data_IF_560785792442
#
_entry.id   IF_560785792442
#
_cell.length_a   1.000
_cell.length_b   1.000
_cell.length_c   1.000
_cell.angle_alpha   90.00
_cell.angle_beta   90.00
_cell.angle_gamma   90.00
#
_symmetry.space_group_name_H-M   'P 1'
#
loop_
_entity.id
_entity.type
_entity.pdbx_description
1 polymer ?
#
# COMPACT_ATOMS: atom_id res chain seq x y z
N UNK A 1 12.06 61.16 -9.34
CA UNK A 1 12.88 60.32 -8.69
C UNK A 1 11.73 59.16 -8.02
N UNK A 2 10.32 59.77 -8.07
CA UNK A 2 9.60 58.77 -7.28
C UNK A 2 8.80 57.61 -8.13
N UNK A 3 8.98 57.59 -9.67
CA UNK A 3 8.88 56.78 -10.26
C UNK A 3 9.70 55.22 -10.31
N UNK A 4 10.95 55.59 -10.49
CA UNK A 4 12.05 54.55 -9.91
C UNK A 4 11.74 53.82 -8.54
N UNK A 5 11.47 54.44 -7.77
CA UNK A 5 11.17 53.73 -6.27
C UNK A 5 9.86 52.23 -6.68
N UNK A 6 9.17 52.95 -6.94
CA UNK A 6 7.87 51.93 -7.21
C UNK A 6 8.37 50.74 -7.86
N UNK A 7 9.19 51.01 -9.66
CA UNK A 7 9.25 49.84 -9.90
C UNK A 7 10.23 48.99 -9.21
N UNK A 8 11.30 49.51 -9.06
CA UNK A 8 12.49 48.57 -7.72
C UNK A 8 11.64 48.05 -6.65
N UNK A 9 10.31 48.42 -5.90
CA UNK A 9 9.51 47.64 -5.04
C UNK A 9 8.95 46.45 -5.10
N UNK A 10 8.27 46.92 -6.50
CA UNK A 10 7.67 46.23 -7.45
C UNK A 10 8.35 44.68 -8.00
N UNK A 11 9.39 44.54 -8.19
CA UNK A 11 10.88 43.55 -8.53
C UNK A 11 11.04 42.90 -7.53
N UNK A 12 11.39 44.23 -6.16
CA UNK A 12 11.55 43.17 -5.02
C UNK A 12 10.51 42.58 -4.44
N UNK A 13 8.95 42.67 -4.71
CA UNK A 13 7.86 41.91 -4.43
C UNK A 13 7.92 40.50 -4.87
N UNK A 14 8.27 40.62 -6.21
CA UNK A 14 7.52 39.54 -7.74
C UNK A 14 8.65 38.49 -7.12
N UNK A 15 10.18 39.09 -6.65
CA UNK A 15 11.26 38.22 -5.96
C UNK A 15 11.05 37.62 -4.90
N UNK A 16 10.36 38.25 -4.38
CA UNK A 16 9.90 37.59 -2.14
C UNK A 16 9.36 36.60 -2.84
N UNK A 17 8.24 36.55 -3.86
CA UNK A 17 6.64 35.55 -3.78
C UNK A 17 7.44 34.49 -5.13
N UNK A 18 8.40 34.77 -5.48
CA UNK A 18 9.19 33.74 -6.01
C UNK A 18 10.21 32.83 -5.44
N UNK A 19 10.89 33.70 -4.40
CA UNK A 19 11.61 32.80 -3.52
C UNK A 19 10.32 31.84 -2.75
N UNK A 20 9.50 32.65 -2.14
CA UNK A 20 8.64 32.21 -1.29
C UNK A 20 8.17 30.54 -1.85
N UNK A 21 7.56 30.87 -3.03
CA UNK A 21 7.28 29.56 -3.91
C UNK A 21 8.23 28.76 -3.93
N UNK A 22 9.62 28.80 -4.36
CA UNK A 22 10.45 27.77 -4.71
C UNK A 22 10.38 27.17 -2.79
N UNK A 23 10.53 27.23 -2.31
CA UNK A 23 10.59 26.73 -0.87
C UNK A 23 9.52 25.64 -0.33
N UNK A 24 8.21 25.84 -1.08
CA UNK A 24 7.55 24.72 -1.07
C UNK A 24 7.40 23.75 -2.19
N UNK A 25 8.61 23.75 -2.50
CA UNK A 25 8.51 22.48 -3.67
C UNK A 25 9.52 21.26 -3.01
N UNK A 26 8.77 21.19 -1.63
CA UNK A 26 9.54 19.47 -0.98
C UNK A 26 8.77 18.63 -1.27
N UNK A 27 8.40 18.25 -2.46
CA UNK A 27 8.33 17.11 -2.81
C UNK A 27 8.72 15.38 -2.02
N UNK A 28 8.14 15.44 -1.22
CA UNK A 28 8.32 13.73 -0.39
C UNK A 28 8.66 13.08 -1.80
N UNK A 29 9.76 12.64 -2.02
CA UNK A 29 10.56 11.52 -3.12
C UNK A 29 10.82 10.56 -2.05
N UNK A 30 9.77 9.41 -1.90
CA UNK A 30 10.34 8.70 -1.51
C UNK A 30 11.41 7.54 -2.48
N UNK A 31 12.59 7.85 -2.20
CA UNK A 31 13.22 6.75 -3.15
C UNK A 31 13.10 5.66 -3.73
N UNK A 32 13.54 5.38 -4.66
CA UNK A 32 12.92 3.52 -5.06
C UNK A 32 14.08 2.73 -4.19
N UNK A 33 13.77 1.93 -3.67
CA UNK A 33 14.35 0.71 -2.42
C UNK A 33 14.49 -0.19 -3.27
N UNK A 34 15.98 -0.43 -2.68
CA UNK A 34 16.49 -1.80 -3.86
C UNK A 34 16.72 -2.98 -2.42
N UNK A 35 17.53 -4.03 -2.62
CA UNK A 35 18.06 -5.05 -2.17
C UNK A 35 19.27 -5.56 -2.39
N UNK A 36 20.16 -5.23 -1.05
CA UNK A 36 21.94 -5.45 -0.98
C UNK A 36 21.87 -6.82 -0.24
N UNK A 37 22.28 -8.20 -0.52
CA UNK A 37 22.07 -9.38 0.34
C UNK A 37 21.00 -9.06 0.43
N UNK A 38 21.22 -9.49 2.14
CA UNK A 38 20.17 -9.49 3.25
C UNK A 38 19.67 -7.79 3.87
N UNK A 39 19.76 -7.12 3.15
CA UNK A 39 20.03 -5.27 3.67
C UNK A 39 18.67 -4.80 2.75
N UNK A 40 17.78 -4.21 3.58
CA UNK A 40 17.05 -3.24 1.98
C UNK A 40 17.61 -1.75 2.31
N UNK A 41 18.18 -1.04 1.38
CA UNK A 41 18.95 -0.40 0.67
C UNK A 41 17.72 0.97 -0.28
N UNK A 42 18.04 1.92 0.00
CA UNK A 42 17.62 3.42 -0.72
C UNK A 42 18.63 3.20 -1.74
N UNK A 43 18.07 3.09 -2.89
CA UNK A 43 18.99 2.98 -4.42
C UNK A 43 19.82 4.26 -4.75
N UNK A 44 19.28 5.60 -4.24
CA UNK A 44 20.19 6.84 -4.41
C UNK A 44 21.30 6.83 -3.60
N UNK A 45 20.95 6.51 -2.73
CA UNK A 45 22.40 6.63 -1.18
C UNK A 45 22.65 5.34 -0.71
N UNK A 46 22.12 4.42 -0.94
CA UNK A 46 23.18 3.31 -0.73
C UNK A 46 22.61 2.73 0.81
N UNK A 47 21.76 3.78 1.98
CA UNK A 47 21.62 3.71 2.96
C UNK A 47 20.81 2.42 3.40
N UNK A 48 20.85 1.84 4.14
CA UNK A 48 19.74 0.61 5.08
C UNK A 48 18.91 1.11 5.30
N UNK A 49 17.44 0.87 5.04
CA UNK A 49 16.43 0.90 4.84
C UNK A 49 15.79 0.02 5.88
N UNK A 50 15.55 0.16 7.23
CA UNK A 50 14.87 -1.47 7.67
C UNK A 50 12.97 -0.95 7.61
N UNK A 51 12.56 -1.91 6.89
CA UNK A 51 11.54 -2.40 6.91
C UNK A 51 10.73 -2.69 8.31
N UNK A 52 11.42 -2.63 9.55
CA UNK A 52 11.29 -3.65 10.77
C UNK A 52 10.75 -3.15 11.90
N UNK A 53 9.76 -1.76 11.20
CA UNK A 53 9.00 -1.20 11.98
C UNK A 53 7.35 -0.40 11.79
N UNK A 54 6.62 -1.52 10.86
CA UNK A 54 5.46 -1.63 10.43
C UNK A 54 4.55 -1.84 11.69
N UNK A 55 3.56 -1.20 10.88
CA UNK A 55 2.51 -1.77 11.73
C UNK A 55 1.47 -2.19 10.61
N UNK A 56 0.37 -2.89 11.14
CA UNK A 56 -0.39 -3.68 10.24
C UNK A 56 -1.65 -2.97 10.74
N UNK A 57 -2.34 -2.50 9.53
CA UNK A 57 -3.43 -1.63 9.12
C UNK A 57 -4.40 -2.61 8.49
N UNK A 58 -5.64 -2.87 9.33
CA UNK A 58 -6.62 -4.12 8.53
C UNK A 58 -7.30 -2.93 7.78
N UNK A 59 -8.01 -3.41 6.57
CA UNK A 59 -8.78 -3.16 5.54
C UNK A 59 -9.19 -4.05 4.58
N UNK A 60 -9.16 -5.27 5.02
CA UNK A 60 -9.25 -6.18 4.25
C UNK A 60 -10.32 -6.89 4.60
N UNK A 61 -11.42 -6.28 5.28
CA UNK A 61 -12.30 -7.37 5.95
C UNK A 61 -13.69 -6.48 4.98
N UNK A 62 -15.21 -6.98 5.31
CA UNK A 62 -16.52 -6.61 4.21
C UNK A 62 -16.78 -5.10 4.12
N UNK A 63 -15.64 -4.55 4.79
CA UNK A 63 -16.27 -3.08 4.52
C UNK A 63 -14.97 -2.15 3.73
N UNK A 64 -14.06 -2.98 3.31
CA UNK A 64 -13.46 -2.51 2.35
C UNK A 64 -12.57 -1.24 2.54
N UNK A 65 -12.46 -0.91 3.69
CA UNK A 65 -11.98 0.11 4.14
C UNK A 65 -11.34 0.21 5.47
N UNK A 66 -9.45 0.81 5.22
CA UNK A 66 -8.98 0.49 6.84
C UNK A 66 -9.98 0.77 8.12
N UNK A 67 -9.78 0.14 8.99
CA UNK A 67 -10.32 0.03 10.29
C UNK A 67 -10.19 1.40 11.29
N UNK A 68 -10.96 2.03 11.90
CA UNK A 68 -10.94 3.01 12.90
C UNK A 68 -11.24 4.66 12.08
N UNK A 69 -11.43 4.41 10.67
CA UNK A 69 -11.41 5.66 9.96
C UNK A 69 -12.91 6.02 10.59
N UNK A 70 -14.32 5.66 11.26
CA UNK A 70 -14.89 5.61 11.58
C UNK A 70 -14.77 6.98 13.28
N UNK A 71 -13.75 6.57 14.25
CA UNK A 71 -13.20 7.22 14.86
C UNK A 71 -12.08 8.51 15.08
N UNK A 72 -11.13 8.30 14.19
CA UNK A 72 -10.51 9.39 13.81
C UNK A 72 -10.10 10.12 12.23
N UNK A 73 -9.83 10.61 11.85
CA UNK A 73 -9.10 11.11 10.57
C UNK A 73 -7.75 10.13 10.23
N UNK A 74 -7.68 9.92 8.86
CA UNK A 74 -6.82 9.35 8.17
C UNK A 74 -5.51 9.97 8.97
N UNK A 75 -5.34 11.58 8.60
CA UNK A 75 -4.22 12.28 8.95
C UNK A 75 -4.00 11.80 10.60
N UNK A 76 -4.58 11.32 11.63
CA UNK A 76 -4.49 11.45 12.71
C UNK A 76 -4.09 10.46 13.45
N UNK A 77 -4.48 9.33 12.93
CA UNK A 77 -3.74 8.00 12.47
C UNK A 77 -2.35 7.53 12.43
N UNK A 78 -2.13 8.48 11.10
CA UNK A 78 -1.02 8.91 10.27
C UNK A 78 0.47 9.20 11.51
N UNK A 79 -0.70 10.12 12.02
CA UNK A 79 0.53 11.41 12.77
C UNK A 79 0.72 9.82 14.43
N UNK A 80 -0.22 9.68 14.45
CA UNK A 80 -0.10 8.58 15.44
C UNK A 80 0.72 7.21 15.50
N UNK A 81 1.00 6.84 14.06
CA UNK A 81 1.89 5.80 13.64
C UNK A 81 3.36 6.59 14.01
N UNK A 82 3.74 7.58 13.07
CA UNK A 82 4.81 8.22 13.42
C UNK A 82 5.41 8.42 14.71
N UNK A 83 4.39 9.28 15.65
CA UNK A 83 4.70 9.36 16.82
C UNK A 83 5.22 8.39 17.50
N UNK A 84 4.85 6.97 17.52
CA UNK A 84 5.21 5.68 18.16
C UNK A 84 6.46 5.38 17.70
N UNK A 85 6.84 6.05 16.46
CA UNK A 85 7.88 5.57 15.93
C UNK A 85 8.33 4.67 14.96
N UNK A 86 6.98 4.34 14.31
CA UNK A 86 6.70 3.40 12.27
C UNK A 86 7.08 4.24 11.83
N UNK A 87 7.81 3.62 10.72
CA UNK A 87 7.95 4.30 9.45
C UNK A 87 7.35 3.70 8.46
N UNK A 88 6.42 2.56 8.41
CA UNK A 88 5.99 1.66 7.48
C UNK A 88 4.22 1.54 8.40
N UNK A 89 3.67 1.16 7.20
CA UNK A 89 2.79 -0.12 7.50
C UNK A 89 1.82 -0.77 6.16
N UNK A 90 1.70 -1.78 6.93
CA UNK A 90 1.29 -2.99 5.91
C UNK A 90 -0.17 -2.91 6.32
N UNK A 91 -0.59 -2.54 4.92
CA UNK A 91 -2.22 -2.33 4.79
C UNK A 91 -2.79 -2.91 4.19
N UNK A 92 -3.77 -3.66 4.44
CA UNK A 92 -4.15 -5.26 4.23
C UNK A 92 -5.33 -4.50 3.00
N UNK A 93 -5.10 -5.43 2.05
CA UNK A 93 -6.45 -5.68 1.48
C UNK A 93 -6.86 -7.06 0.76
N UNK A 94 -8.48 -7.61 0.19
CA UNK A 94 -9.06 -8.43 0.04
C UNK A 94 -8.78 -8.43 -1.71
N UNK A 95 -8.76 -9.83 -2.10
CA UNK A 95 -8.46 -9.77 -3.72
C UNK A 95 -9.78 -9.26 -3.94
N UNK A 96 -11.21 -9.68 -3.53
CA UNK A 96 -12.56 -9.27 -3.91
C UNK A 96 -12.33 -8.01 -4.43
N UNK A 97 -11.69 -6.86 -3.25
CA UNK A 97 -11.81 -5.70 -3.46
C UNK A 97 -11.40 -5.36 -4.75
N UNK A 98 -10.73 -6.21 -5.28
CA UNK A 98 -9.90 -5.55 -6.95
C UNK A 98 -10.79 -6.34 -7.88
N UNK A 99 -11.49 -7.47 -8.02
CA UNK A 99 -12.38 -8.26 -8.61
C UNK A 99 -13.75 -8.03 -8.56
N UNK A 100 -14.15 -8.13 -7.80
CA UNK A 100 -15.64 -7.83 -7.53
C UNK A 100 -16.70 -6.69 -7.64
N UNK A 101 -17.48 -6.44 -8.70
CA UNK A 101 -18.21 -5.18 -9.60
C UNK A 101 -18.49 -4.47 -8.30
N UNK A 102 -19.35 -4.99 -6.97
CA UNK A 102 -19.42 -3.98 -5.72
C UNK A 102 -18.92 -3.13 -5.18
N UNK A 103 -17.04 -3.94 -5.33
CA UNK A 103 -15.87 -2.88 -4.78
C UNK A 103 -15.87 -2.09 -5.56
N UNK A 104 -15.12 -2.55 -6.90
CA UNK A 104 -14.64 -1.53 -8.14
C UNK A 104 -15.59 -0.46 -8.46
N UNK A 105 -16.50 -0.72 -8.74
CA UNK A 105 -17.28 0.48 -9.44
C UNK A 105 -18.62 0.61 -8.68
N UNK A 106 -18.85 0.45 -7.37
CA UNK A 106 -19.45 0.96 -6.50
C UNK A 106 -18.79 1.55 -5.09
N UNK A 107 -19.27 3.08 -5.10
CA UNK A 107 -18.85 4.07 -3.75
C UNK A 107 -18.68 2.89 -2.94
N UNK A 108 -17.73 3.50 -1.54
CA UNK A 108 -17.92 2.53 -0.25
C UNK A 108 -18.93 3.21 0.23
N UNK A 109 -19.95 4.01 0.30
CA UNK A 109 -20.80 4.58 0.87
C UNK A 109 -22.33 3.19 0.89
N UNK A 110 -22.38 2.76 -0.47
CA UNK A 110 -22.89 1.39 -1.06
C UNK A 110 -22.62 0.04 -0.26
N UNK A 111 -21.50 0.12 -0.29
CA UNK A 111 -20.93 -0.73 0.65
C UNK A 111 -21.78 -1.17 1.81
N UNK A 112 -21.25 0.44 2.93
CA UNK A 112 -21.94 0.44 3.62
C UNK A 112 -23.23 0.45 4.23
N UNK A 113 -24.29 0.81 3.34
CA UNK A 113 -25.56 0.49 2.90
C UNK A 113 -26.48 -0.49 3.65
N UNK A 114 -25.56 -1.52 2.05
CA UNK A 114 -25.59 -3.20 2.43
C UNK A 114 -25.20 -3.52 3.61
N UNK A 115 -24.46 -3.66 4.40
CA UNK A 115 -24.00 -3.96 5.83
C UNK A 115 -25.08 -3.54 6.81
N UNK A 116 -25.45 -2.46 6.87
CA UNK A 116 -26.30 -1.55 7.43
C UNK A 116 -25.74 -1.11 8.55
N UNK A 117 -24.35 -0.18 8.31
CA UNK A 117 -23.71 0.16 8.87
C UNK A 117 -23.58 1.94 8.90
N UNK A 118 -24.90 2.19 9.24
CA UNK A 118 -24.87 3.81 8.87
C UNK A 118 -24.08 4.77 9.98
N UNK A 119 -24.73 4.36 11.11
CA UNK A 119 -23.93 4.95 11.59
C UNK A 119 -22.07 5.50 11.83
N UNK A 120 -21.64 4.34 11.55
CA UNK A 120 -20.34 4.27 11.29
C UNK A 120 -19.79 4.63 9.94
N UNK A 121 -20.92 5.08 8.59
CA UNK A 121 -20.66 5.77 7.81
C UNK A 121 -20.76 6.98 7.95
N UNK A 122 -21.98 7.67 9.06
CA UNK A 122 -22.16 9.22 9.23
C UNK A 122 -20.61 9.57 9.89
N UNK A 123 -19.99 8.58 10.87
CA UNK A 123 -18.92 8.88 11.47
C UNK A 123 -17.62 8.94 10.46
N UNK A 124 -17.61 8.35 10.02
CA UNK A 124 -16.32 7.91 8.66
C UNK A 124 -16.29 9.67 7.95
N UNK A 125 -17.89 9.95 7.62
CA UNK A 125 -18.08 11.40 6.78
C UNK A 125 -17.37 12.39 7.20
N UNK A 126 -17.43 12.22 9.05
CA UNK A 126 -17.47 13.52 9.78
C UNK A 126 -16.03 13.81 9.69
N UNK A 127 -15.36 12.34 10.15
CA UNK A 127 -13.53 12.84 10.22
C UNK A 127 -12.76 12.48 8.99
N UNK A 128 -13.56 12.42 7.60
CA UNK A 128 -13.21 11.66 6.76
C UNK A 128 -13.97 12.66 5.12
N UNK A 129 -14.10 13.39 5.41
CA UNK A 129 -14.99 13.46 4.23
C UNK A 129 -14.57 13.39 3.07
N UNK A 130 -16.27 12.97 2.60
CA UNK A 130 -16.03 12.61 0.71
C UNK A 130 -15.54 11.01 0.43
N UNK A 131 -14.91 10.78 1.22
CA UNK A 131 -14.43 9.39 1.62
C UNK A 131 -15.09 8.06 1.00
N UNK A 132 -16.51 8.42 1.42
CA UNK A 132 -17.68 7.51 0.96
C UNK A 132 -18.10 7.32 -0.31
N UNK A 133 -18.15 8.78 -1.10
CA UNK A 133 -18.11 8.90 -2.11
C UNK A 133 -17.06 8.30 -3.62
N UNK A 134 -16.18 7.74 -2.96
CA UNK A 134 -14.85 7.27 -3.68
C UNK A 134 -15.73 5.77 -3.75
N UNK A 135 -14.83 5.05 -5.09
CA UNK A 135 -14.68 3.63 -5.05
C UNK A 135 -13.40 3.17 -4.07
N UNK A 136 -13.72 1.88 -3.84
CA UNK A 136 -13.26 1.05 -2.66
C UNK A 136 -11.03 1.50 -3.08
N UNK A 137 -10.41 1.06 -4.26
CA UNK A 137 -9.74 1.55 -4.38
C UNK A 137 -9.20 2.94 -4.58
N UNK A 138 -10.07 4.06 -4.98
CA UNK A 138 -9.92 5.48 -4.17
C UNK A 138 -9.26 5.85 -2.97
N UNK A 139 -10.60 5.00 -2.42
CA UNK A 139 -10.78 5.08 -0.93
C UNK A 139 -9.24 4.46 -0.16
N UNK A 140 -8.58 3.61 -0.66
CA UNK A 140 -7.70 3.16 -0.21
C UNK A 140 -6.35 3.75 -0.63
N UNK A 141 -6.46 4.40 -2.19
CA UNK A 141 -5.14 5.06 -2.52
C UNK A 141 -5.05 6.88 -1.41
N UNK A 142 -6.19 7.28 -1.54
CA UNK A 142 -6.51 8.43 -0.30
C UNK A 142 -5.81 7.92 0.94
N UNK A 143 -6.06 6.99 1.60
CA UNK A 143 -5.29 6.38 2.47
C UNK A 143 -3.64 6.32 2.69
N UNK A 144 -3.04 5.80 1.50
CA UNK A 144 -1.81 5.49 0.96
C UNK A 144 -1.36 6.93 0.96
N UNK A 145 -2.24 8.29 0.54
CA UNK A 145 -1.66 9.16 0.12
C UNK A 145 -1.51 9.99 1.50
N UNK A 146 -1.88 9.82 1.83
CA UNK A 146 -2.36 10.79 3.74
C UNK A 146 -0.63 9.88 4.54
N UNK A 147 -0.87 8.22 3.98
CA UNK A 147 0.28 7.93 4.75
C UNK A 147 1.61 8.66 4.36
N UNK A 148 2.00 8.93 2.74
CA UNK A 148 2.70 9.48 2.10
C UNK A 148 2.94 10.97 2.79
N UNK A 149 1.95 11.71 3.08
CA UNK A 149 2.10 13.52 3.60
C UNK A 149 3.44 13.15 4.78
N UNK A 150 2.90 12.18 5.54
CA UNK A 150 3.35 11.73 7.27
C UNK A 150 4.67 11.18 6.89
N UNK A 151 5.38 10.86 5.48
CA UNK A 151 6.16 10.34 5.13
C UNK A 151 6.20 8.61 5.80
N UNK A 152 5.39 8.01 5.78
CA UNK A 152 5.14 6.58 5.87
C UNK A 152 5.22 6.11 5.04
N UNK A 153 6.22 4.98 4.88
CA UNK A 153 6.26 3.64 3.40
C UNK A 153 4.91 2.78 3.79
N UNK A 154 4.60 2.25 2.21
CA UNK A 154 3.36 1.33 2.83
C UNK A 154 3.76 0.05 2.34
N UNK A 155 3.59 -0.64 3.10
CA UNK A 155 3.15 -2.31 2.27
C UNK A 155 2.04 -2.55 1.70
N UNK A 156 1.97 -3.16 0.51
CA UNK A 156 0.44 -3.23 0.17
C UNK A 156 0.58 -5.10 0.56
N UNK A 157 -0.61 -5.03 1.14
CA UNK A 157 -0.66 -6.88 2.00
C UNK A 157 -1.64 -7.47 1.47
N UNK A 158 -1.50 -8.41 0.33
CA UNK A 158 -2.77 -9.10 0.22
C UNK A 158 -3.12 -10.22 1.59
N UNK A 159 -4.31 -10.15 2.15
CA UNK A 159 -4.24 -10.49 3.41
C UNK A 159 -5.50 -12.19 3.16
N UNK A 160 -6.61 -12.02 2.40
CA UNK A 160 -7.11 -12.63 2.18
C UNK A 160 -8.04 -12.74 0.78
N UNK A 161 -8.37 -13.87 0.10
CA UNK A 161 -9.08 -13.72 -1.12
C UNK A 161 -10.44 -13.11 -1.40
N UNK A 162 -11.14 -13.39 -0.42
CA UNK A 162 -12.42 -13.22 0.01
C UNK A 162 -12.64 -12.25 1.77
N UNK A 163 -13.87 -11.64 1.95
CA UNK A 163 -13.79 -10.98 2.81
C UNK A 163 -13.65 -11.89 4.36
N UNK A 164 -14.17 -13.65 4.05
CA UNK A 164 -14.35 -14.56 5.00
C UNK A 164 -12.63 -14.71 5.64
N UNK A 165 -12.49 -14.61 6.95
CA UNK A 165 -11.47 -14.96 7.90
C UNK A 165 -10.91 -16.26 7.49
N UNK A 166 -11.33 -17.12 6.96
CA UNK A 166 -11.28 -18.49 7.19
C UNK A 166 -10.34 -19.34 6.15
N UNK A 167 -10.20 -18.01 5.03
CA UNK A 167 -8.75 -18.28 4.36
C UNK A 167 -9.01 -19.62 3.00
N UNK A 168 -9.97 -20.30 3.00
CA UNK A 168 -10.05 -21.68 2.57
C UNK A 168 -10.32 -21.27 0.84
N UNK A 169 -11.18 -19.78 0.44
CA UNK A 169 -11.19 -19.96 -0.57
C UNK A 169 -9.88 -19.46 -1.44
N UNK A 170 -9.51 -19.95 -2.06
CA UNK A 170 -8.27 -19.47 -3.35
C UNK A 170 -8.69 -20.19 -4.56
N UNK A 171 -8.59 -19.11 -5.45
CA UNK A 171 -8.97 -18.95 -7.01
C UNK A 171 -7.32 -18.08 -7.58
N UNK A 172 -6.31 -19.15 -7.97
CA UNK A 172 -4.69 -18.64 -8.14
C UNK A 172 -4.90 -17.79 -9.77
N UNK A 173 -6.12 -18.05 -10.38
CA UNK A 173 -5.96 -17.10 -11.61
C UNK A 173 -6.66 -15.76 -11.11
N UNK A 174 -7.64 -15.41 -10.28
CA UNK A 174 -8.25 -14.64 -9.91
C UNK A 174 -7.20 -13.70 -9.13
N UNK A 175 -6.47 -14.59 -8.36
CA UNK A 175 -5.51 -13.54 -7.35
C UNK A 175 -4.43 -12.84 -8.01
N UNK A 176 -3.90 -13.60 -9.05
CA UNK A 176 -2.98 -13.15 -9.63
C UNK A 176 -3.35 -12.24 -9.97
N UNK A 177 -4.87 -12.04 -11.05
CA UNK A 177 -5.20 -10.82 -11.75
C UNK A 177 -5.08 -9.57 -11.00
N UNK A 178 -6.19 -10.01 -9.77
CA UNK A 178 -6.19 -8.85 -8.01
C UNK A 178 -4.63 -8.40 -7.89
N UNK A 179 -3.55 -8.88 -7.87
CA UNK A 179 -2.07 -8.92 -7.76
C UNK A 179 -1.80 -7.48 -8.82
N UNK A 180 -1.98 -7.88 -10.12
CA UNK A 180 -1.66 -7.16 -11.21
C UNK A 180 -2.30 -5.95 -10.98
N UNK A 181 -3.70 -6.06 -11.00
CA UNK A 181 -4.39 -4.37 -10.54
C UNK A 181 -3.91 -3.68 -9.84
N UNK A 182 -3.55 -4.26 -8.36
CA UNK A 182 -3.37 -3.54 -7.18
C UNK A 182 -2.18 -2.93 -7.27
N UNK A 183 -0.32 -3.41 -7.53
CA UNK A 183 0.73 -2.93 -8.01
C UNK A 183 0.49 -1.75 -9.65
N UNK A 184 -0.10 -2.05 -10.27
CA UNK A 184 -0.25 -1.23 -11.45
C UNK A 184 -1.19 -0.20 -11.03
N UNK A 185 -2.02 0.26 -9.88
CA UNK A 185 -2.79 1.22 -9.81
C UNK A 185 -1.97 1.97 -9.04
N UNK A 186 -0.85 1.47 -8.46
CA UNK A 186 0.34 2.18 -7.79
C UNK A 186 1.75 2.49 -7.92
N UNK A 187 1.80 2.09 -9.19
CA UNK A 187 2.64 2.36 -10.16
C UNK A 187 3.67 3.57 -10.17
N UNK A 188 3.24 4.45 -9.76
CA UNK A 188 3.52 6.11 -9.55
C UNK A 188 3.42 6.43 -8.63
N UNK A 189 3.17 5.69 -7.22
CA UNK A 189 3.24 6.03 -5.84
C UNK A 189 4.47 5.74 -4.80
N UNK A 190 5.13 6.58 -5.15
CA UNK A 190 6.68 6.52 -4.22
C UNK A 190 6.49 5.40 -2.76
N UNK A 191 6.15 6.36 -1.99
CA UNK A 191 5.65 5.73 -1.01
C UNK A 191 5.24 3.92 -0.99
N UNK A 192 4.60 3.26 -2.07
CA UNK A 192 4.63 2.24 -1.96
C UNK A 192 5.58 1.45 -2.18
N UNK A 193 6.18 0.79 -1.42
CA UNK A 193 7.53 0.29 -1.37
C UNK A 193 7.85 -1.13 -1.25
N UNK A 194 6.58 -1.96 -1.46
CA UNK A 194 6.81 -3.18 -1.34
C UNK A 194 4.98 -3.58 -1.48
N UNK A 195 5.16 -5.17 -1.82
CA UNK A 195 4.02 -5.63 -1.91
C UNK A 195 4.18 -7.05 -0.96
N UNK A 196 3.54 -7.97 -0.18
CA UNK A 196 3.01 -9.18 0.22
C UNK A 196 2.06 -9.78 -0.80
N UNK A 197 2.50 -10.94 -1.19
CA UNK A 197 1.56 -11.49 -2.24
C UNK A 197 0.85 -12.09 -1.94
N UNK A 198 0.51 -12.81 -0.62
CA UNK A 198 -0.55 -13.45 0.18
C UNK A 198 -0.09 -13.69 1.71
N UNK A 199 -0.60 -13.69 2.50
CA UNK A 199 -0.54 -14.61 4.24
C UNK A 199 -1.70 -15.72 4.21
N UNK A 200 -0.74 -16.97 4.04
CA UNK A 200 -1.75 -17.80 4.77
C UNK A 200 -2.55 -19.09 4.00
N UNK A 201 -2.56 -19.44 3.09
CA UNK A 201 -3.43 -20.40 2.22
C UNK A 201 -4.06 -21.22 2.60
N UNK A 202 -5.17 -21.74 3.27
CA UNK A 202 -5.67 -23.01 3.57
C UNK A 202 -6.10 -23.80 2.64
N UNK A 203 -6.48 -24.93 2.76
CA UNK A 203 -7.12 -25.88 2.11
C UNK A 203 -6.69 -26.55 0.83
N UNK A 204 -7.25 -27.31 -0.10
CA UNK A 204 -6.62 -28.20 -0.93
C UNK A 204 -5.63 -27.83 -1.74
N UNK A 205 -5.69 -26.26 -1.89
CA UNK A 205 -4.37 -26.02 -2.68
C UNK A 205 -3.21 -25.20 -2.15
N UNK A 206 -2.76 -25.78 -0.89
CA UNK A 206 -2.17 -25.49 0.02
C UNK A 206 -0.81 -26.39 0.09
N UNK A 207 -0.54 -26.87 -1.08
CA UNK A 207 0.30 -27.96 -0.83
C UNK A 207 1.45 -26.82 -0.99
N UNK A 208 2.75 -27.71 -0.47
CA UNK A 208 4.02 -26.53 -0.86
C UNK A 208 4.57 -26.11 -2.04
N UNK A 209 4.65 -27.48 -2.93
CA UNK A 209 4.83 -27.41 -4.37
C UNK A 209 3.96 -26.53 -5.37
N UNK A 210 2.50 -26.82 -4.79
CA UNK A 210 1.73 -25.97 -5.42
C UNK A 210 1.68 -24.12 -5.10
N UNK A 211 1.86 -23.94 -4.17
CA UNK A 211 1.93 -23.09 -2.92
C UNK A 211 3.24 -22.24 -3.65
N UNK A 212 4.44 -22.99 -3.95
CA UNK A 212 6.03 -22.44 -4.35
C UNK A 212 5.58 -22.68 -6.12
N UNK A 213 4.98 -22.70 -6.95
CA UNK A 213 4.87 -22.50 -8.19
C UNK A 213 3.57 -21.44 -8.41
N UNK A 214 2.74 -21.00 -7.11
CA UNK A 214 2.25 -19.97 -7.09
C UNK A 214 2.79 -18.81 -6.77
N UNK A 215 3.46 -18.87 -6.28
CA UNK A 215 4.64 -17.33 -5.29
C UNK A 215 5.32 -16.88 -6.58
N UNK A 216 5.92 -18.01 -7.45
CA UNK A 216 6.68 -17.85 -9.07
C UNK A 216 6.10 -17.57 -9.96
N UNK A 217 4.89 -17.57 -9.74
CA UNK A 217 3.38 -16.62 -10.63
C UNK A 217 3.21 -15.20 -10.31
N UNK A 218 3.29 -15.72 -9.28
CA UNK A 218 3.05 -13.69 -8.05
C UNK A 218 3.88 -12.68 -8.23
N UNK A 219 5.33 -13.30 -7.88
CA UNK A 219 6.28 -12.60 -8.05
C UNK A 219 6.32 -12.12 -9.73
N UNK A 220 6.20 -13.06 -10.51
CA UNK A 220 6.42 -12.81 -11.99
C UNK A 220 5.42 -11.50 -12.63
N UNK A 221 4.30 -11.75 -12.19
CA UNK A 221 2.82 -10.77 -12.33
C UNK A 221 3.34 -9.60 -11.89
N UNK A 222 3.81 -9.42 -10.60
CA UNK A 222 3.89 -7.91 -10.03
C UNK A 222 5.36 -7.58 -10.41
N UNK A 223 6.12 -8.35 -10.95
CA UNK A 223 7.39 -7.53 -10.88
C UNK A 223 7.41 -6.92 -12.73
N UNK A 224 6.41 -7.67 -13.36
CA UNK A 224 6.23 -6.95 -14.47
C UNK A 224 5.10 -5.72 -14.82
N UNK A 225 4.24 -5.91 -13.55
CA UNK A 225 3.28 -4.39 -13.76
C UNK A 225 3.92 -3.16 -12.94
N UNK A 226 4.89 -3.87 -11.75
CA UNK A 226 5.62 -2.18 -10.96
C UNK A 226 7.20 -3.27 -11.19
N UNK A 227 8.19 -2.69 -11.59
CA UNK A 227 9.33 -3.69 -11.68
C UNK A 227 10.03 -2.73 -10.32
N UNK A 228 9.63 -1.73 -9.49
CA UNK A 228 10.04 -0.59 -8.89
C UNK A 228 9.58 -0.95 -7.26
N UNK A 229 8.48 -1.94 -6.88
CA UNK A 229 8.05 -2.13 -5.64
C UNK A 229 9.21 -4.15 -5.63
N UNK A 230 9.34 -3.98 -4.02
CA UNK A 230 9.91 -5.11 -3.69
C UNK A 230 9.32 -5.96 -3.41
N UNK A 231 9.19 -7.52 -3.90
CA UNK A 231 8.30 -8.53 -3.69
C UNK A 231 8.20 -9.34 -2.27
N UNK A 232 7.66 -9.05 -1.40
CA UNK A 232 7.46 -10.43 0.13
C UNK A 232 7.20 -11.40 -0.27
N UNK A 233 7.23 -12.19 0.22
CA UNK A 233 6.79 -13.69 0.18
C UNK A 233 6.46 -14.05 2.11
N UNK A 234 5.49 -14.29 2.10
CA UNK A 234 5.09 -14.86 3.58
C UNK A 234 5.02 -16.40 3.17
N UNK A 235 5.65 -16.84 3.90
CA UNK A 235 5.96 -18.49 3.71
C UNK A 235 5.38 -18.89 5.10
N UNK A 236 4.40 -19.06 5.21
CA UNK A 236 3.77 -19.76 6.41
C UNK A 236 2.79 -20.75 5.56
N UNK A 237 3.05 -22.25 5.71
CA UNK A 237 2.42 -23.17 5.39
C UNK A 237 1.68 -23.68 6.40
N UNK A 238 0.83 -23.54 6.71
CA UNK A 238 0.07 -24.10 8.12
C UNK A 238 0.79 -24.14 9.57
N UNK A 239 1.77 -23.16 9.68
CA UNK A 239 2.63 -23.19 10.93
C UNK A 239 2.04 -22.69 12.42
N UNK A 240 1.21 -22.22 12.49
CA UNK A 240 0.32 -21.65 13.37
C UNK A 240 0.18 -22.97 14.83
N UNK A 241 1.06 -24.03 14.73
CA UNK A 241 0.94 -25.33 15.68
C UNK A 241 2.53 -25.14 16.38
N UNK A 242 3.96 -24.66 15.02
CA UNK A 242 5.22 -24.85 15.44
C UNK A 242 5.88 -23.77 15.12
N UNK A 243 6.21 -23.68 16.60
CA UNK A 243 7.04 -22.48 16.88
C UNK A 243 8.81 -22.80 16.28
N UNK A 244 8.94 -24.18 15.38
CA UNK A 244 10.34 -24.02 15.29
C UNK A 244 11.00 -23.42 14.17
N UNK A 245 10.24 -22.88 13.14
CA UNK A 245 10.77 -22.06 11.97
C UNK A 245 10.54 -21.12 11.41
N UNK A 246 11.51 -19.62 12.17
CA UNK A 246 11.21 -18.22 11.58
C UNK A 246 12.08 -18.40 9.94
N UNK A 247 11.27 -18.20 8.88
CA UNK A 247 11.88 -17.41 8.10
C UNK A 247 10.79 -17.07 6.62
N UNK A 248 10.68 -15.38 7.08
CA UNK A 248 10.39 -14.56 6.32
C UNK A 248 11.70 -14.45 5.02
N UNK A 249 11.38 -14.82 4.16
CA UNK A 249 12.53 -14.79 2.50
C UNK A 249 11.47 -13.76 2.22
N UNK A 250 12.99 -12.44 1.79
CA UNK A 250 12.47 -11.46 0.80
C UNK A 250 13.09 -11.64 -0.09
N UNK A 251 12.39 -11.77 -1.48
CA UNK A 251 13.54 -12.38 -2.60
C UNK A 251 13.70 -10.70 -3.49
N UNK A 252 14.91 -10.65 -4.31
CA UNK A 252 15.36 -10.25 -4.76
C UNK A 252 14.40 -9.28 -5.82
N UNK A 253 14.84 -7.86 -6.38
CA UNK A 253 14.71 -7.08 -8.02
C UNK A 253 15.45 -8.23 -8.56
N UNK A 254 14.50 -9.47 -9.24
CA UNK A 254 14.58 -10.07 -10.37
C UNK A 254 15.53 -9.29 -11.43
N UNK A 255 16.48 -9.41 -12.12
CA UNK A 255 17.04 -8.83 -13.11
C UNK A 255 16.24 -9.06 -14.34
N UNK A 256 15.81 -8.85 -15.47
CA UNK A 256 15.25 -9.19 -16.28
C UNK A 256 16.26 -10.32 -17.03
N UNK A 257 17.36 -10.72 -16.95
CA UNK A 257 18.40 -11.90 -17.39
C UNK A 257 17.72 -13.07 -16.51
N UNK A 258 16.70 -13.67 -15.81
CA UNK A 258 16.28 -14.92 -15.25
C UNK A 258 15.25 -15.60 -15.50
N UNK A 259 14.30 -14.86 -16.72
CA UNK A 259 12.91 -15.02 -17.32
C UNK A 259 13.26 -15.75 -18.22
N UNK A 260 14.29 -16.45 -19.20
CA UNK A 260 14.24 -17.22 -20.07
C UNK A 260 13.89 -18.98 -19.77
N UNK A 261 13.19 -19.60 -20.07
CA UNK A 261 13.03 -21.23 -19.96
C UNK A 261 13.73 -21.27 -21.04
N UNK A 262 14.58 -22.26 -21.40
CA UNK A 262 14.95 -23.28 -21.77
C UNK A 262 14.09 -23.93 -22.02
#
# INVERSE_FOLDING_TARGET
MAASYSTLLKLCTLWSILLLCFQFLTVASSTPVGVRSRWITEEASGRRVKLGSCVNWVGHLQAGLPEGLNQQPISSIATNITSLGFNCVRLTYSIHMLTRPHYTSSAVGRTFESLNLTVQAQAIELHNPGLLLLTHLQAYKRVVDELAVHGVMVVLENHVSNEQWNGRYFNPMEWLRGLARMVTYFRHTPNVVAMSLRKEVRGDNSTPAMWSKYMHSGVAVVHRANPNVLVILDIDIDIDTDLTLPNMRVFRKVSSEHLNPA
#
